data_IF_718263389194
#
_entry.id   IF_718263389194
#
_cell.length_a   1.000
_cell.length_b   1.000
_cell.length_c   1.000
_cell.angle_alpha   90.00
_cell.angle_beta   90.00
_cell.angle_gamma   90.00
#
_symmetry.space_group_name_H-M   'P 1'
#
loop_
_entity.id
_entity.type
_entity.pdbx_description
1 polymer ?
#
# COMPACT_ATOMS: atom_id res chain seq x y z
N UNK A 1 -13.60 -37.65 -8.42
CA UNK A 1 -11.70 -37.53 -8.30
C UNK A 1 -10.96 -36.65 -7.58
N UNK A 2 -11.63 -36.73 -6.37
CA UNK A 2 -10.65 -35.93 -4.93
C UNK A 2 -10.41 -36.53 -3.60
N UNK A 3 -11.14 -37.65 -3.93
CA UNK A 3 -11.06 -39.26 -2.65
C UNK A 3 -9.57 -39.67 -2.28
N UNK A 4 -8.94 -39.43 -3.13
CA UNK A 4 -7.75 -40.20 -3.25
C UNK A 4 -6.35 -39.88 -2.77
N UNK A 5 -6.36 -38.19 -2.58
CA UNK A 5 -5.82 -37.25 -2.41
C UNK A 5 -4.97 -37.07 -0.46
N UNK A 6 -4.08 -37.13 0.12
CA UNK A 6 -3.74 -36.96 1.15
C UNK A 6 -4.30 -35.38 1.98
N UNK A 7 -4.33 -35.54 3.09
CA UNK A 7 -4.61 -34.08 3.49
C UNK A 7 -3.86 -32.83 2.82
N UNK A 8 -2.53 -33.09 2.86
CA UNK A 8 -1.66 -31.98 2.49
C UNK A 8 -1.68 -31.60 1.08
N UNK A 9 -1.97 -32.83 0.09
CA UNK A 9 -2.39 -32.53 -0.99
C UNK A 9 -3.84 -32.09 -2.01
N UNK A 10 -4.89 -32.13 -0.51
CA UNK A 10 -6.26 -31.55 -0.87
C UNK A 10 -5.70 -29.88 -0.51
N UNK A 11 -5.04 -29.82 0.72
CA UNK A 11 -4.68 -28.54 1.04
C UNK A 11 -3.87 -27.52 -0.40
N UNK A 12 -3.33 -28.37 -0.88
CA UNK A 12 -2.37 -27.39 -1.55
C UNK A 12 -3.28 -27.50 -3.16
N UNK A 13 -4.23 -27.96 -3.48
CA UNK A 13 -5.03 -27.97 -4.38
C UNK A 13 -6.03 -26.93 -3.94
N UNK A 14 -6.79 -26.88 -2.98
CA UNK A 14 -7.81 -26.29 -2.50
C UNK A 14 -7.44 -24.88 -2.71
N UNK A 15 -5.54 -24.25 -2.21
CA UNK A 15 -4.71 -23.28 -1.92
C UNK A 15 -4.39 -22.89 -3.32
N UNK A 16 -4.67 -23.70 -4.12
CA UNK A 16 -4.09 -23.23 -5.61
C UNK A 16 -5.28 -22.56 -6.19
N UNK A 17 -6.46 -23.50 -6.11
CA UNK A 17 -7.97 -23.02 -6.46
C UNK A 17 -8.08 -21.33 -5.70
N UNK A 18 -8.35 -21.72 -4.93
CA UNK A 18 -8.04 -20.40 -4.34
C UNK A 18 -7.25 -18.83 -4.92
N UNK A 19 -6.23 -18.97 -5.49
CA UNK A 19 -5.21 -18.63 -5.40
C UNK A 19 -5.14 -17.93 -7.29
N UNK A 20 -5.48 -19.17 -8.28
CA UNK A 20 -5.92 -19.08 -9.57
C UNK A 20 -6.39 -17.50 -9.82
N UNK A 21 -7.93 -17.03 -9.60
CA UNK A 21 -7.75 -15.33 -9.50
C UNK A 21 -6.96 -14.72 -9.61
N UNK A 22 -6.28 -14.30 -8.32
CA UNK A 22 -4.92 -13.48 -7.87
C UNK A 22 -4.09 -14.09 -8.92
N UNK A 23 -3.77 -14.89 -9.38
CA UNK A 23 -2.80 -15.29 -10.32
C UNK A 23 -2.95 -15.05 -12.39
N UNK A 24 -3.92 -14.82 -12.40
CA UNK A 24 -4.95 -14.59 -13.60
C UNK A 24 -4.31 -13.35 -13.56
N UNK A 25 -4.31 -12.75 -15.40
CA UNK A 25 -4.31 -11.19 -15.80
C UNK A 25 -5.19 -10.59 -15.36
N UNK A 26 -6.61 -11.29 -15.70
CA UNK A 26 -7.95 -9.84 -15.56
C UNK A 26 -8.00 -9.77 -14.03
N UNK A 27 -7.82 -10.94 -12.87
CA UNK A 27 -7.47 -10.61 -11.36
C UNK A 27 -6.62 -9.88 -11.18
N UNK A 28 -5.30 -9.87 -10.99
CA UNK A 28 -4.66 -8.96 -10.98
C UNK A 28 -5.05 -7.70 -11.01
N UNK A 29 -5.39 -7.47 -12.58
CA UNK A 29 -5.89 -5.92 -12.75
C UNK A 29 -7.30 -5.41 -11.82
N UNK A 30 -8.05 -6.48 -12.01
CA UNK A 30 -9.43 -6.29 -11.31
C UNK A 30 -9.01 -5.80 -9.58
N UNK A 31 -8.07 -6.28 -8.90
CA UNK A 31 -8.24 -6.39 -7.43
C UNK A 31 -6.73 -5.42 -7.66
N UNK A 32 -5.03 -5.04 -8.06
CA UNK A 32 -5.32 -4.01 -7.97
C UNK A 32 -5.80 -2.96 -7.80
N UNK A 33 -7.13 -2.76 -9.14
CA UNK A 33 -7.83 -1.23 -9.29
C UNK A 33 -8.44 -0.93 -8.36
N UNK A 34 -9.14 -2.33 -7.31
CA UNK A 34 -9.87 -1.99 -6.34
C UNK A 34 -8.73 -1.61 -5.23
N UNK A 35 -7.93 -2.77 -5.28
CA UNK A 35 -7.02 -2.02 -3.62
C UNK A 35 -6.34 -0.43 -4.16
N UNK A 36 -6.09 0.21 -5.45
CA UNK A 36 -5.89 1.49 -5.85
C UNK A 36 -6.73 2.60 -5.16
N UNK A 37 -8.33 1.72 -5.73
CA UNK A 37 -9.38 2.63 -5.23
C UNK A 37 -9.75 2.86 -4.09
N UNK A 38 -9.33 2.08 -3.33
CA UNK A 38 -9.84 2.04 -1.84
C UNK A 38 -8.72 3.14 -1.11
N UNK A 39 -7.04 2.98 -1.43
CA UNK A 39 -5.76 3.75 -1.02
C UNK A 39 -6.74 5.26 -1.47
N UNK A 40 -6.91 5.04 -2.98
CA UNK A 40 -6.79 6.76 -3.36
C UNK A 40 -8.44 6.99 -2.56
N UNK A 41 -9.14 6.70 -2.49
CA UNK A 41 -10.50 7.28 -1.19
C UNK A 41 -9.78 7.51 0.13
N UNK A 42 -9.08 7.17 0.76
CA UNK A 42 -8.21 7.58 1.79
C UNK A 42 -7.68 8.97 2.01
N UNK A 43 -6.98 9.54 1.02
CA UNK A 43 -6.78 11.11 0.62
C UNK A 43 -7.73 11.45 1.40
N UNK A 44 -9.18 11.81 0.32
CA UNK A 44 -9.87 12.77 1.01
C UNK A 44 -11.03 12.23 2.48
N UNK A 45 -10.80 10.95 2.66
CA UNK A 45 -11.10 10.46 3.65
C UNK A 45 -10.16 10.81 5.19
N UNK A 46 -8.77 11.15 4.79
CA UNK A 46 -7.81 11.45 6.03
C UNK A 46 -8.45 12.70 6.22
N UNK A 47 -8.37 13.93 5.57
CA UNK A 47 -8.53 15.08 5.44
C UNK A 47 -10.08 15.50 6.01
N UNK A 48 -10.89 14.46 5.54
CA UNK A 48 -12.38 14.71 6.26
C UNK A 48 -12.08 14.24 7.91
N UNK A 49 -11.54 13.46 8.35
CA UNK A 49 -11.28 12.84 9.33
C UNK A 49 -10.73 13.50 10.37
N UNK A 50 -9.70 14.65 9.69
CA UNK A 50 -9.02 15.33 10.85
C UNK A 50 -9.82 16.73 11.21
N UNK A 51 -10.75 17.19 10.27
CA UNK A 51 -11.64 18.01 10.81
C UNK A 51 -12.64 16.88 11.38
N UNK A 52 -13.11 16.20 11.53
CA UNK A 52 -13.83 15.44 12.46
C UNK A 52 -13.51 15.11 14.15
N UNK A 53 -12.08 14.82 13.64
CA UNK A 53 -11.34 14.90 15.24
C UNK A 53 -10.88 15.69 15.44
N UNK A 54 -10.87 17.00 15.09
CA UNK A 54 -10.26 18.36 15.94
C UNK A 54 -8.64 18.72 15.10
N UNK A 55 -8.34 17.63 14.44
CA UNK A 55 -6.76 17.37 14.72
C UNK A 55 -6.40 18.30 13.51
N UNK A 56 -5.87 19.68 14.45
CA UNK A 56 -5.02 20.27 13.31
C UNK A 56 -3.64 19.77 12.40
N UNK A 57 -3.43 20.66 11.56
CA UNK A 57 -2.43 20.33 10.65
C UNK A 57 -0.68 19.91 10.69
N UNK A 58 -0.52 20.67 11.81
CA UNK A 58 0.71 20.50 11.95
C UNK A 58 1.01 19.81 13.68
N UNK A 59 -0.45 19.34 13.77
CA UNK A 59 -0.42 18.33 15.19
C UNK A 59 -0.29 16.78 14.64
N UNK A 60 1.60 16.64 14.51
CA UNK A 60 2.18 15.43 14.17
C UNK A 60 1.32 13.69 15.61
N UNK A 61 1.66 14.33 16.21
CA UNK A 61 0.71 13.39 17.54
C UNK A 61 -0.58 12.99 17.20
N UNK A 62 -1.00 13.79 17.01
CA UNK A 62 -2.69 13.33 17.09
C UNK A 62 -2.78 12.74 15.50
N UNK A 63 -2.47 13.00 14.48
CA UNK A 63 -2.50 12.43 13.39
C UNK A 63 -1.75 11.23 13.36
N UNK A 64 -0.48 10.62 13.80
CA UNK A 64 -0.33 9.15 14.49
C UNK A 64 -1.12 8.20 15.09
N UNK A 65 -1.75 9.29 15.97
CA UNK A 65 -2.59 8.35 16.92
C UNK A 65 -4.15 7.62 16.02
N UNK A 66 -4.42 9.25 15.40
CA UNK A 66 -5.63 8.46 14.14
C UNK A 66 -4.97 7.44 13.28
N UNK A 67 -4.22 7.26 12.86
CA UNK A 67 -3.40 6.06 12.20
C UNK A 67 -3.48 5.54 12.60
N UNK A 68 -2.45 4.91 14.14
CA UNK A 68 -2.60 3.78 14.83
C UNK A 68 -4.18 3.21 15.31
N UNK A 69 -5.23 4.42 15.71
CA UNK A 69 -6.57 4.08 16.06
C UNK A 69 -6.85 2.98 14.62
N UNK A 70 -6.65 3.71 13.98
CA UNK A 70 -7.25 3.25 12.25
C UNK A 70 -6.94 1.94 11.80
N UNK A 71 -5.06 1.65 11.97
CA UNK A 71 -4.46 0.04 12.11
C UNK A 71 -5.02 -0.98 12.92
N UNK A 72 -5.40 -0.62 14.27
CA UNK A 72 -5.95 -1.40 15.14
C UNK A 72 -7.11 -1.65 14.89
N UNK A 73 -8.15 -0.88 14.07
CA UNK A 73 -9.55 -1.71 13.61
C UNK A 73 -9.33 -1.79 12.36
N UNK A 74 -8.49 -1.94 11.83
CA UNK A 74 -8.17 -2.78 10.71
C UNK A 74 -7.57 -3.94 10.64
N UNK A 75 -6.58 -4.20 11.98
CA UNK A 75 -6.16 -5.20 11.93
C UNK A 75 -7.12 -6.30 12.91
N UNK A 76 -7.77 -5.97 13.78
CA UNK A 76 -9.48 -6.27 14.03
C UNK A 76 -10.44 -6.88 13.30
N UNK A 77 -10.34 -6.15 12.50
CA UNK A 77 -11.75 -6.44 10.96
C UNK A 77 -11.10 -7.91 10.56
N UNK A 78 -9.93 -7.45 9.96
CA UNK A 78 -9.09 -8.72 8.91
C UNK A 78 -8.95 -9.96 10.33
N UNK A 79 -8.85 -10.04 11.59
CA UNK A 79 -8.62 -11.11 12.47
C UNK A 79 -10.16 -12.10 12.53
N UNK A 80 -11.06 -10.96 12.39
CA UNK A 80 -12.46 -10.91 13.03
C UNK A 80 -13.13 -11.83 11.64
N UNK A 81 -12.88 -10.95 10.89
CA UNK A 81 -14.11 -11.17 9.50
C UNK A 81 -13.15 -12.48 8.76
N UNK A 82 -12.14 -12.87 8.79
CA UNK A 82 -11.20 -13.69 8.44
C UNK A 82 -11.61 -15.19 9.34
N UNK A 83 -11.51 -14.98 10.34
CA UNK A 83 -11.79 -16.16 11.69
C UNK A 83 -13.30 -16.65 11.66
N UNK A 84 -14.53 -15.58 10.81
CA UNK A 84 -16.08 -15.71 11.00
C UNK A 84 -16.22 -16.72 9.69
N UNK A 85 -15.20 -15.46 8.60
CA UNK A 85 -15.51 -16.28 7.11
C UNK A 85 -14.56 -17.93 7.30
N UNK A 86 -13.61 -18.55 7.47
CA UNK A 86 -12.93 -19.87 7.80
C UNK A 86 -13.58 -20.86 8.84
N UNK A 87 -14.64 -20.09 9.89
CA UNK A 87 -15.19 -20.88 11.07
C UNK A 87 -13.81 -21.28 11.91
N UNK A 88 -12.81 -20.69 11.94
CA UNK A 88 -11.69 -21.13 12.34
C UNK A 88 -10.86 -19.74 13.42
N UNK A 89 -10.61 -19.86 14.43
CA UNK A 89 -9.82 -18.34 15.04
C UNK A 89 -8.67 -18.04 14.02
N UNK A 90 -8.12 -17.18 13.61
CA UNK A 90 -7.23 -16.61 12.80
C UNK A 90 -6.00 -16.18 13.98
N UNK A 91 -5.11 -16.98 14.28
CA UNK A 91 -4.32 -17.57 15.12
C UNK A 91 -3.05 -17.38 14.84
N UNK A 92 -1.90 -16.85 14.83
CA UNK A 92 -0.67 -16.75 14.74
C UNK A 92 0.17 -18.17 15.52
N UNK A 93 0.81 -19.14 14.50
CA UNK A 93 2.06 -19.25 15.61
C UNK A 93 3.17 -19.37 15.91
N UNK A 94 3.98 -19.59 16.94
CA UNK A 94 4.95 -18.96 17.29
C UNK A 94 6.36 -18.33 16.21
N UNK A 95 6.13 -19.59 14.86
CA UNK A 95 7.08 -18.94 13.78
C UNK A 95 6.77 -17.64 13.30
N UNK A 96 5.58 -17.13 13.48
CA UNK A 96 4.69 -16.11 12.82
C UNK A 96 5.33 -15.15 13.04
N UNK A 97 5.46 -14.87 14.82
CA UNK A 97 5.52 -14.29 15.38
C UNK A 97 6.42 -12.91 14.68
N UNK A 98 7.56 -13.53 14.52
CA UNK A 98 8.82 -12.95 13.88
C UNK A 98 8.51 -12.04 12.72
N UNK A 99 8.18 -13.11 11.71
CA UNK A 99 7.53 -12.14 10.33
C UNK A 99 6.22 -11.11 10.64
N UNK A 100 5.49 -11.37 11.68
CA UNK A 100 4.44 -10.26 12.02
C UNK A 100 5.14 -9.12 12.89
N UNK A 101 6.09 -9.32 13.49
CA UNK A 101 7.07 -8.49 14.43
C UNK A 101 7.60 -7.39 13.03
N UNK A 102 8.53 -8.27 12.68
CA UNK A 102 9.18 -7.31 11.34
C UNK A 102 8.53 -6.65 10.38
N UNK A 103 6.78 -7.14 9.87
CA UNK A 103 5.99 -6.52 9.17
C UNK A 103 5.32 -5.07 10.00
N UNK A 104 5.46 -5.36 11.10
CA UNK A 104 4.59 -4.11 11.93
C UNK A 104 5.72 -3.00 12.23
N UNK A 105 7.13 -3.43 12.13
CA UNK A 105 8.02 -2.53 12.32
C UNK A 105 7.80 -1.59 10.91
N UNK A 106 8.32 -2.31 9.89
CA UNK A 106 8.39 -1.69 8.43
C UNK A 106 7.20 -1.19 7.75
N UNK A 107 5.95 -1.67 8.13
CA UNK A 107 4.80 -1.37 7.16
C UNK A 107 3.84 -0.53 8.19
N UNK A 108 4.32 -0.60 9.40
CA UNK A 108 3.10 -0.05 10.25
C UNK A 108 4.21 1.40 10.85
N UNK A 109 4.88 1.04 11.79
CA UNK A 109 5.80 1.80 12.76
C UNK A 109 6.63 2.88 11.97
N UNK A 110 8.30 2.06 11.57
CA UNK A 110 8.74 3.27 10.65
C UNK A 110 8.48 3.70 9.63
N UNK A 111 7.44 2.80 8.90
CA UNK A 111 6.66 3.95 7.62
C UNK A 111 6.25 5.02 7.93
N UNK A 112 5.27 4.84 8.82
CA UNK A 112 4.04 6.19 9.36
C UNK A 112 4.51 7.36 10.42
N UNK A 113 5.84 6.29 11.66
CA UNK A 113 6.51 7.42 12.05
C UNK A 113 7.48 8.60 11.61
N UNK A 114 8.14 8.28 10.11
CA UNK A 114 8.88 8.47 8.93
C UNK A 114 7.97 9.77 8.25
N UNK A 115 6.99 9.19 7.70
CA UNK A 115 5.71 9.61 6.60
C UNK A 115 5.36 11.08 7.67
N UNK A 116 4.90 10.91 9.04
CA UNK A 116 3.72 12.17 9.43
C UNK A 116 5.01 13.18 9.50
N UNK A 117 6.24 12.47 10.01
CA UNK A 117 6.99 13.44 10.57
C UNK A 117 7.92 14.49 9.48
N UNK A 118 8.00 13.38 8.08
CA UNK A 118 8.60 14.58 7.33
C UNK A 118 7.31 15.01 6.59
N UNK A 119 5.93 14.81 6.50
CA UNK A 119 5.09 15.80 6.14
C UNK A 119 4.82 16.87 6.73
N UNK A 120 4.94 17.08 8.20
CA UNK A 120 5.06 17.95 8.95
C UNK A 120 5.81 19.48 8.44
N UNK A 121 6.90 18.81 7.44
CA UNK A 121 8.64 19.74 7.46
C UNK A 121 8.15 20.19 6.12
N UNK A 122 7.52 19.21 4.79
CA UNK A 122 7.40 18.80 3.79
C UNK A 122 6.50 19.65 3.02
N UNK A 123 6.22 20.17 1.63
CA UNK A 123 5.22 20.59 1.03
C UNK A 123 4.09 18.69 0.43
N UNK A 124 3.05 18.96 0.66
CA UNK A 124 2.18 18.09 0.33
C UNK A 124 2.32 17.56 -1.29
N UNK A 125 2.96 18.36 -2.24
CA UNK A 125 3.30 17.55 -3.43
C UNK A 125 4.45 17.28 -3.77
N UNK A 126 5.36 17.61 -2.79
CA UNK A 126 6.88 17.50 -2.69
C UNK A 126 6.45 15.71 -2.10
N UNK A 127 5.92 15.76 -1.02
CA UNK A 127 5.67 14.49 -0.23
C UNK A 127 4.99 13.49 -1.09
N UNK A 128 4.02 13.83 -1.84
CA UNK A 128 3.32 12.72 -2.59
C UNK A 128 4.43 11.99 -3.71
N UNK A 129 5.24 12.72 -4.53
CA UNK A 129 5.92 12.52 -5.59
C UNK A 129 6.71 11.26 -4.59
N UNK A 130 7.60 12.07 -3.28
CA UNK A 130 8.63 11.07 -3.04
C UNK A 130 8.10 9.77 -2.45
N UNK A 131 6.81 10.12 -2.21
CA UNK A 131 6.30 8.80 -1.33
C UNK A 131 5.77 8.05 -2.31
N UNK A 132 5.39 8.03 -3.79
CA UNK A 132 5.44 7.23 -4.96
C UNK A 132 6.79 6.83 -5.40
N UNK A 133 7.60 7.30 -5.40
CA UNK A 133 8.82 6.44 -5.36
C UNK A 133 9.64 4.98 -4.72
N UNK A 134 8.37 5.09 -3.62
CA UNK A 134 7.96 3.67 -3.06
C UNK A 134 7.98 2.21 -4.23
N UNK A 135 7.01 2.42 -4.66
CA UNK A 135 7.18 1.81 -5.80
C UNK A 135 8.43 1.31 -6.32
N UNK A 136 9.09 1.99 -7.15
CA UNK A 136 10.04 2.02 -8.07
C UNK A 136 11.43 1.72 -7.00
N UNK A 137 11.07 1.99 -5.48
CA UNK A 137 12.07 0.93 -4.85
C UNK A 137 11.67 -0.31 -4.64
N UNK A 138 10.74 -0.83 -4.16
CA UNK A 138 9.91 -2.09 -4.04
C UNK A 138 10.63 -2.40 -5.27
N UNK A 139 10.30 -2.37 -6.41
CA UNK A 139 10.89 -2.88 -7.72
C UNK A 139 12.96 -3.18 -7.84
N UNK A 140 13.68 -2.47 -7.38
CA UNK A 140 14.92 -2.71 -7.08
C UNK A 140 15.10 -3.49 -6.31
N UNK A 141 14.35 -3.44 -4.42
CA UNK A 141 14.80 -3.88 -3.60
C UNK A 141 14.25 -5.51 -4.03
N UNK A 142 13.38 -5.80 -4.28
CA UNK A 142 13.01 -7.06 -5.19
C UNK A 142 14.08 -7.89 -6.24
N UNK A 143 15.14 -6.92 -6.75
CA UNK A 143 15.73 -7.58 -7.78
C UNK A 143 17.14 -7.42 -7.28
N UNK A 144 17.25 -6.32 -6.15
CA UNK A 144 18.68 -6.60 -5.71
C UNK A 144 18.90 -6.92 -4.40
N UNK A 145 18.26 -7.00 -3.55
CA UNK A 145 18.10 -7.11 -2.49
C UNK A 145 17.70 -8.50 -2.33
N UNK A 146 16.38 -8.81 -2.91
CA UNK A 146 15.84 -10.17 -2.26
C UNK A 146 16.02 -11.14 -3.32
N UNK A 147 16.78 -10.66 -4.46
CA UNK A 147 16.60 -10.97 -5.72
C UNK A 147 16.05 -12.35 -6.19
N UNK A 148 14.54 -11.94 -6.37
CA UNK A 148 13.23 -12.86 -6.12
C UNK A 148 13.14 -12.63 -7.86
N UNK A 149 13.32 -11.35 -8.25
CA UNK A 149 13.45 -10.95 -9.86
C UNK A 149 14.66 -11.06 -10.30
N UNK A 150 14.53 -10.68 -12.01
CA UNK A 150 15.39 -9.97 -12.69
C UNK A 150 15.63 -8.30 -12.96
N UNK A 151 16.23 -7.31 -13.39
CA UNK A 151 15.93 -6.03 -13.18
C UNK A 151 16.10 -5.81 -15.01
N UNK A 152 15.26 -5.49 -15.07
CA UNK A 152 15.02 -5.49 -16.99
C UNK A 152 14.46 -3.97 -17.32
N UNK A 153 15.44 -3.92 -18.70
CA UNK A 153 15.61 -2.50 -18.66
C UNK A 153 13.21 -2.16 -18.97
N UNK A 154 12.19 -2.64 -19.25
CA UNK A 154 11.00 -2.82 -19.71
C UNK A 154 10.57 -2.51 -17.62
N UNK A 155 11.41 -2.86 -17.16
CA UNK A 155 10.69 -2.51 -14.96
C UNK A 155 11.12 -1.15 -15.56
N UNK A 156 12.22 -0.61 -15.83
CA UNK A 156 13.00 0.84 -15.29
C UNK A 156 12.09 1.42 -16.18
N UNK A 157 11.64 1.40 -17.49
CA UNK A 157 11.38 1.97 -18.85
C UNK A 157 9.41 2.24 -17.82
N UNK A 158 8.85 1.58 -17.35
CA UNK A 158 7.75 1.53 -16.91
C UNK A 158 7.26 2.07 -15.80
N UNK A 159 8.26 2.07 -14.73
CA UNK A 159 8.50 2.80 -13.55
C UNK A 159 8.59 3.99 -13.93
N UNK A 160 9.45 4.84 -14.82
CA UNK A 160 9.86 5.44 -15.00
C UNK A 160 8.78 6.44 -15.79
N UNK A 161 8.01 5.93 -16.69
CA UNK A 161 6.59 6.37 -17.52
C UNK A 161 5.62 6.44 -16.01
N UNK A 162 5.30 5.39 -15.15
CA UNK A 162 4.46 5.84 -13.61
C UNK A 162 4.77 6.39 -12.85
N UNK A 163 5.93 7.28 -12.65
CA UNK A 163 6.25 7.96 -11.88
C UNK A 163 5.93 9.05 -12.52
N UNK A 164 6.79 9.27 -13.80
CA UNK A 164 6.52 10.42 -14.64
C UNK A 164 4.86 11.06 -14.32
N UNK A 165 4.13 10.45 -14.68
CA UNK A 165 2.72 10.39 -14.77
C UNK A 165 2.07 11.15 -13.09
N UNK A 166 2.97 10.26 -12.18
CA UNK A 166 2.60 11.10 -10.42
C UNK A 166 3.35 11.84 -10.86
N UNK A 167 4.23 12.87 -10.98
CA UNK A 167 5.03 13.64 -10.90
C UNK A 167 4.48 14.72 -11.72
N UNK A 168 3.47 14.78 -12.77
CA UNK A 168 3.08 15.45 -13.51
C UNK A 168 1.98 16.09 -12.85
N UNK A 169 0.63 15.13 -12.35
CA UNK A 169 -0.14 15.34 -12.19
C UNK A 169 -0.12 15.96 -10.70
N UNK A 170 0.80 15.92 -9.53
CA UNK A 170 1.29 16.21 -8.83
C UNK A 170 1.71 18.13 -8.67
N UNK A 171 2.88 18.26 -9.81
CA UNK A 171 2.92 19.09 -10.61
C UNK A 171 2.27 19.88 -10.79
N UNK A 172 1.24 19.37 -11.53
CA UNK A 172 0.31 20.30 -12.26
C UNK A 172 -0.43 20.78 -11.21
N UNK A 173 -1.22 20.47 -10.43
CA UNK A 173 -1.88 20.37 -9.08
C UNK A 173 -0.74 21.60 -7.89
N UNK A 174 0.33 22.02 -8.03
CA UNK A 174 1.13 23.02 -7.08
C UNK A 174 0.02 24.32 -7.32
N UNK A 175 0.01 25.08 -5.88
CA UNK A 175 -0.41 26.30 -5.89
C UNK A 175 0.62 27.33 -6.16
N UNK A 176 -0.58 28.61 -6.01
CA UNK A 176 1.01 29.55 -6.66
C UNK A 176 1.50 29.71 -5.35
N UNK A 177 2.93 29.69 -5.34
CA UNK A 177 4.46 29.86 -4.03
C UNK A 177 4.69 28.44 -3.56
N UNK A 178 4.06 27.56 -4.07
CA UNK A 178 4.56 25.70 -3.92
C UNK A 178 5.85 26.04 -4.54
N UNK A 179 6.92 25.56 -4.26
CA UNK A 179 8.34 25.31 -4.70
C UNK A 179 8.51 23.94 -4.74
N UNK A 180 9.47 23.07 -5.46
CA UNK A 180 10.05 21.93 -5.35
C UNK A 180 11.12 21.92 -4.46
N UNK A 181 11.26 22.08 -3.58
CA UNK A 181 12.29 22.08 -2.55
C UNK A 181 12.76 20.13 -1.73
N UNK A 182 14.04 19.99 -1.29
CA UNK A 182 14.36 18.83 -0.89
C UNK A 182 14.91 19.53 0.56
N UNK A 183 14.70 18.85 1.67
CA UNK A 183 15.16 19.08 3.01
C UNK A 183 15.38 17.34 3.65
N UNK A 184 16.00 17.42 4.50
CA UNK A 184 16.56 15.98 5.35
C UNK A 184 15.72 15.98 6.38
N UNK A 185 14.89 16.95 7.13
CA UNK A 185 14.08 17.29 8.01
C UNK A 185 12.41 16.68 7.49
N UNK A 186 12.30 17.31 5.92
CA UNK A 186 10.86 16.71 5.25
C UNK A 186 11.15 15.78 3.96
N UNK A 187 11.59 15.97 3.60
CA UNK A 187 11.54 15.10 2.36
C UNK A 187 12.67 13.67 2.47
N UNK A 188 13.39 13.98 2.95
CA UNK A 188 14.32 13.04 3.76
C UNK A 188 13.41 11.58 4.23
N UNK A 189 13.23 12.63 5.19
CA UNK A 189 12.32 11.54 6.41
C UNK A 189 11.12 10.66 5.68
N UNK A 190 10.79 11.52 4.54
CA UNK A 190 9.44 10.85 3.77
C UNK A 190 10.10 9.81 2.56
N UNK A 191 11.04 9.89 2.45
CA UNK A 191 12.00 9.18 1.58
C UNK A 191 12.44 7.65 2.91
N UNK A 192 12.45 7.81 3.72
CA UNK A 192 12.93 6.87 4.39
C UNK A 192 11.80 5.80 4.66
N UNK A 193 10.53 7.17 5.13
CA UNK A 193 9.19 6.19 4.90
C UNK A 193 9.17 5.56 3.70
N UNK A 194 9.34 5.71 2.37
CA UNK A 194 9.43 5.33 1.20
C UNK A 194 9.94 3.62 1.12
N UNK A 195 11.06 4.01 1.85
CA UNK A 195 12.24 2.72 1.54
C UNK A 195 11.35 1.46 2.41
N UNK A 196 11.12 2.31 3.61
CA UNK A 196 10.57 1.10 4.76
C UNK A 196 9.26 0.60 4.33
N UNK A 197 8.34 1.33 3.86
CA UNK A 197 7.05 0.55 2.49
C UNK A 197 7.12 -0.49 1.25
N UNK A 198 8.44 0.02 0.97
CA UNK A 198 8.83 -0.92 -0.14
C UNK A 198 9.93 -1.98 0.43
N UNK A 199 10.31 -2.01 1.37
CA UNK A 199 10.81 -3.52 2.30
C UNK A 199 9.88 -3.75 2.44
N UNK A 200 8.31 -3.35 3.31
CA UNK A 200 7.53 -4.07 3.80
C UNK A 200 7.17 -4.76 2.81
N UNK A 201 6.52 -4.46 1.41
CA UNK A 201 6.03 -4.72 0.24
C UNK A 201 6.84 -6.25 -0.18
N UNK A 202 8.23 -6.12 -0.48
CA UNK A 202 9.20 -7.07 -0.83
C UNK A 202 8.85 -8.26 0.28
N UNK A 203 8.98 -7.72 1.64
CA UNK A 203 8.86 -8.68 2.80
C UNK A 203 7.43 -9.43 2.96
N UNK A 204 6.50 -9.48 2.24
CA UNK A 204 5.24 -9.62 2.33
C UNK A 204 5.62 -11.07 0.91
N UNK A 205 5.68 -9.95 -0.15
CA UNK A 205 6.21 -11.25 -1.37
C UNK A 205 6.66 -12.05 -0.76
N UNK A 206 7.89 -12.36 -0.17
CA UNK A 206 8.95 -13.32 0.37
C UNK A 206 8.08 -14.37 1.27
N UNK A 207 7.48 -13.85 2.15
CA UNK A 207 6.78 -14.25 3.76
C UNK A 207 5.82 -14.74 3.15
N UNK A 208 4.68 -13.97 2.27
CA UNK A 208 3.40 -14.56 2.09
C UNK A 208 3.62 -16.06 1.12
N UNK A 209 4.92 -16.52 1.07
CA UNK A 209 4.91 -17.96 0.18
C UNK A 209 4.90 -19.05 1.17
N UNK A 210 5.46 -18.73 2.37
CA UNK A 210 5.61 -19.77 3.43
C UNK A 210 4.75 -19.16 5.18
N UNK A 211 3.82 -18.41 4.41
CA UNK A 211 3.01 -17.79 5.49
C UNK A 211 1.27 -17.77 5.25
N UNK A 212 0.56 -17.43 5.83
CA UNK A 212 -0.97 -16.78 5.24
C UNK A 212 -0.39 -15.17 5.21
N UNK A 213 -0.61 -14.62 4.30
CA UNK A 213 -0.36 -13.35 3.61
C UNK A 213 -1.64 -12.69 4.30
N UNK A 214 -2.97 -12.76 4.90
CA UNK A 214 -3.90 -12.22 5.44
C UNK A 214 -3.92 -12.30 6.91
N UNK A 215 -3.52 -13.66 7.42
CA UNK A 215 -2.98 -14.11 8.81
C UNK A 215 -1.93 -12.46 9.18
N UNK A 216 -1.00 -12.36 8.37
CA UNK A 216 0.30 -11.50 8.69
C UNK A 216 -0.28 -10.09 8.40
N UNK A 217 -1.37 -9.45 7.47
CA UNK A 217 -1.64 -8.46 7.57
C UNK A 217 -2.52 -7.83 8.61
N UNK A 218 -3.63 -8.97 8.90
CA UNK A 218 -4.29 -8.51 10.41
C UNK A 218 -3.59 -8.16 12.06
N UNK A 219 -2.54 -9.14 11.88
CA UNK A 219 -2.00 -9.52 13.21
C UNK A 219 -0.66 -8.10 12.91
N UNK A 220 0.05 -8.00 12.47
CA UNK A 220 0.83 -6.58 11.79
C UNK A 220 0.27 -5.27 12.48
N UNK A 221 -1.01 -5.12 11.34
CA UNK A 221 -1.58 -3.85 11.71
C UNK A 221 -2.24 -3.52 13.51
N UNK A 222 -2.82 -4.60 13.63
CA UNK A 222 -2.99 -5.05 15.29
C UNK A 222 -1.36 -4.84 16.24
N UNK A 223 -0.52 -5.16 15.85
CA UNK A 223 0.72 -4.93 16.12
C UNK A 223 1.19 -3.71 16.47
N UNK A 224 1.45 -3.18 15.93
CA UNK A 224 1.83 -2.20 14.72
C UNK A 224 1.06 -0.93 14.81
N UNK A 225 0.03 -0.83 14.83
CA UNK A 225 -1.15 -0.01 15.20
C UNK A 225 -1.10 0.31 16.94
N UNK A 226 -1.27 -0.58 17.46
CA UNK A 226 -0.83 -0.51 18.90
C UNK A 226 0.45 0.20 19.20
N UNK A 227 1.58 -0.21 19.05
CA UNK A 227 2.84 0.22 18.79
C UNK A 227 2.68 2.02 18.72
N UNK A 228 2.01 2.34 17.50
CA UNK A 228 1.98 3.79 17.07
C UNK A 228 0.93 4.43 18.13
N UNK A 229 -0.24 3.85 18.26
CA UNK A 229 -1.17 4.80 18.79
C UNK A 229 -0.46 4.94 20.26
N UNK A 230 0.38 4.03 21.38
CA UNK A 230 0.70 4.24 22.41
C UNK A 230 1.59 5.62 22.46
N UNK A 231 2.58 5.54 21.28
CA UNK A 231 3.58 6.33 21.04
C UNK A 231 3.28 7.58 20.85
N UNK A 232 2.35 7.67 20.06
CA UNK A 232 1.35 8.71 20.28
C UNK A 232 0.78 9.61 20.69
N UNK A 233 -0.15 8.78 21.46
CA UNK A 233 -0.82 8.81 22.65
C UNK A 233 0.56 9.33 24.08
N UNK A 234 1.67 8.91 24.19
CA UNK A 234 2.73 8.66 25.02
C UNK A 234 2.71 10.66 24.39
N UNK A 235 3.42 10.63 23.19
CA UNK A 235 4.26 12.13 22.59
C UNK A 235 2.81 13.65 22.78
N UNK A 236 1.65 13.04 23.68
CA UNK A 236 0.54 13.78 23.68
C UNK A 236 -0.66 14.26 22.01
N UNK A 237 -0.60 13.22 21.63
CA UNK A 237 -1.48 13.15 20.54
C UNK A 237 -2.91 12.78 21.62
N UNK A 238 -4.06 13.25 20.82
CA UNK A 238 -5.51 13.65 21.19
C UNK A 238 -6.55 13.19 20.18
N UNK A 239 -7.60 12.79 20.35
CA UNK A 239 -8.42 12.80 19.64
C UNK A 239 -10.08 13.55 20.59
N UNK A 240 -10.55 14.36 19.71
CA UNK A 240 -11.54 15.02 20.08
C UNK A 240 -12.29 14.91 19.23
N UNK A 241 -13.43 13.87 18.49
CA UNK A 241 -14.95 14.17 17.99
C UNK A 241 -15.58 15.20 18.34
N UNK A 242 -15.65 16.37 17.63
CA UNK A 242 -16.96 17.55 17.57
C UNK A 242 -18.15 16.82 17.61
N UNK A 243 -18.07 15.37 16.28
CA UNK A 243 -19.33 14.66 16.08
C UNK A 243 -18.94 13.25 15.94
N UNK A 244 -19.13 12.88 17.56
CA UNK A 244 -18.77 11.09 17.71
C UNK A 244 -19.56 10.35 16.83
N UNK A 245 -20.80 10.37 16.17
CA UNK A 245 -21.09 9.35 15.23
C UNK A 245 -20.96 9.82 14.07
N UNK A 246 -20.38 10.68 13.56
CA UNK A 246 -20.21 10.85 11.98
C UNK A 246 -18.18 9.83 11.90
N UNK A 247 -17.75 10.67 13.19
CA UNK A 247 -16.12 10.48 13.53
C UNK A 247 -16.19 9.12 13.46
N UNK A 248 -16.87 8.16 13.99
CA UNK A 248 -16.88 6.74 14.61
C UNK A 248 -17.01 5.67 13.01
N UNK A 249 -17.95 6.34 12.03
CA UNK A 249 -18.34 5.89 11.08
C UNK A 249 -16.74 6.26 10.00
N UNK A 250 -16.39 7.24 10.01
CA UNK A 250 -15.62 7.44 8.88
C UNK A 250 -14.23 6.69 9.37
N UNK A 251 -13.33 6.81 10.54
CA UNK A 251 -12.39 5.59 11.26
C UNK A 251 -12.47 4.41 11.50
N UNK A 252 -13.56 3.71 11.42
CA UNK A 252 -14.32 2.48 10.87
C UNK A 252 -14.49 2.36 9.38
N UNK A 253 -14.38 3.06 8.44
CA UNK A 253 -14.78 3.29 7.08
C UNK A 253 -13.00 3.34 6.71
N UNK A 254 -12.42 3.49 7.17
CA UNK A 254 -10.94 4.05 6.93
C UNK A 254 -10.00 2.71 6.88
N UNK A 255 -10.54 1.78 8.37
CA UNK A 255 -10.01 0.87 9.16
C UNK A 255 -10.41 -0.58 7.92
N UNK A 256 -11.53 -0.39 7.54
CA UNK A 256 -12.20 -1.41 6.45
C UNK A 256 -11.24 -1.18 5.13
N UNK A 257 -10.92 0.44 4.58
CA UNK A 257 -10.07 0.42 3.37
C UNK A 257 -8.74 0.09 3.98
N UNK A 258 -8.36 0.04 4.83
CA UNK A 258 -6.41 -0.91 4.92
C UNK A 258 -6.73 -2.33 4.85
N UNK A 259 -7.76 -2.76 5.82
CA UNK A 259 -8.02 -4.23 6.11
C UNK A 259 -8.17 -4.91 5.01
N UNK A 260 -9.23 -4.45 4.01
CA UNK A 260 -9.57 -5.27 2.88
C UNK A 260 -8.39 -4.67 1.44
N UNK A 261 -7.80 -3.35 1.15
CA UNK A 261 -6.65 -3.26 0.39
C UNK A 261 -5.61 -3.98 0.82
N UNK A 262 -4.73 -3.71 1.95
CA UNK A 262 -3.63 -4.87 2.15
C UNK A 262 -4.11 -6.32 2.54
N UNK A 263 -5.07 -6.79 2.88
CA UNK A 263 -5.23 -8.63 2.53
C UNK A 263 -5.36 -8.77 1.11
N UNK A 264 -6.11 -7.53 0.37
CA UNK A 264 -5.76 -8.20 -1.09
C UNK A 264 -4.76 -8.40 -1.45
N UNK A 265 -4.11 -7.04 -1.34
CA UNK A 265 -2.72 -6.95 -2.07
C UNK A 265 -1.31 -7.60 -1.41
N UNK A 266 -1.58 -8.03 0.06
CA UNK A 266 -0.89 -8.59 0.27
C UNK A 266 -1.02 -10.56 -0.26
N UNK A 267 -2.56 -10.85 -0.58
CA UNK A 267 -2.37 -11.96 -1.64
C UNK A 267 -1.87 -12.29 -2.48
N UNK A 268 -2.16 -10.70 -3.72
CA UNK A 268 -1.46 -10.71 -4.82
C UNK A 268 0.18 -10.60 -4.84
N UNK A 269 0.84 -10.08 -3.76
CA UNK A 269 2.34 -10.27 -3.50
C UNK A 269 3.08 -11.58 -3.69
N UNK A 270 2.25 -12.50 -2.41
CA UNK A 270 2.15 -13.87 -2.21
C UNK A 270 2.01 -14.57 -3.76
N UNK A 271 1.58 -14.46 -4.53
CA UNK A 271 1.77 -15.27 -5.94
C UNK A 271 2.09 -14.66 -7.13
N UNK A 272 2.48 -13.23 -7.18
CA UNK A 272 2.68 -12.52 -8.12
C UNK A 272 4.19 -12.13 -7.94
N UNK A 273 5.17 -11.82 -9.12
CA UNK A 273 6.12 -10.93 -8.76
C UNK A 273 5.74 -9.88 -8.11
N UNK A 274 6.78 -8.90 -7.45
CA UNK A 274 6.91 -7.99 -6.93
C UNK A 274 6.78 -6.34 -7.73
N UNK A 275 7.37 -6.35 -9.16
CA UNK A 275 7.25 -5.76 -10.04
C UNK A 275 5.65 -5.61 -10.38
N UNK A 276 5.37 -6.78 -10.77
CA UNK A 276 3.86 -6.97 -11.69
C UNK A 276 3.25 -6.47 -10.73
N UNK A 277 2.77 -6.68 -9.64
CA UNK A 277 1.72 -5.81 -8.45
C UNK A 277 2.21 -4.52 -8.40
N UNK A 278 3.43 -4.07 -8.18
CA UNK A 278 3.86 -2.89 -7.21
C UNK A 278 3.26 -1.22 -7.83
N UNK A 279 4.11 -1.88 -9.68
CA UNK A 279 3.58 -0.85 -10.72
C UNK A 279 2.36 -0.53 -11.01
N UNK A 280 1.36 -1.02 -9.83
CA UNK A 280 -0.01 -0.43 -9.90
C UNK A 280 -0.59 0.68 -8.95
N UNK A 281 0.41 0.72 -7.82
CA UNK A 281 0.57 1.50 -7.20
C UNK A 281 0.49 3.37 -7.05
N UNK A 282 1.17 3.19 -8.56
CA UNK A 282 0.88 4.47 -9.34
C UNK A 282 -0.19 5.12 -9.40
N UNK A 283 -1.41 4.20 -9.55
CA UNK A 283 -2.56 4.38 -9.77
C UNK A 283 -3.78 5.19 -8.60
N UNK A 284 -2.88 4.85 -7.23
CA UNK A 284 -3.09 5.39 -6.41
C UNK A 284 -3.33 7.23 -6.28
N UNK A 285 -2.47 8.08 -5.97
CA UNK A 285 -2.41 9.57 -6.32
C UNK A 285 -3.47 9.79 -7.20
N UNK A 286 -3.77 8.56 -8.48
CA UNK A 286 -4.51 9.11 -9.69
C UNK A 286 -5.67 9.11 -9.38
N UNK A 287 -6.37 8.31 -8.16
CA UNK A 287 -7.51 8.09 -7.56
C UNK A 287 -7.62 8.44 -6.55
N UNK A 288 -6.52 9.01 -5.97
CA UNK A 288 -6.99 10.07 -4.74
C UNK A 288 -7.51 11.46 -5.42
N UNK A 289 -6.37 11.95 -6.11
CA UNK A 289 -6.49 13.50 -7.09
C UNK A 289 -8.19 13.06 -7.65
N UNK A 290 -8.25 12.40 -8.42
CA UNK A 290 -10.08 11.97 -8.97
C UNK A 290 -11.37 12.39 -7.83
N UNK A 291 -10.62 11.65 -6.84
CA UNK A 291 -11.66 11.30 -5.54
C UNK A 291 -11.51 12.87 -4.59
N UNK A 292 -10.49 13.24 -4.63
CA UNK A 292 -10.45 14.71 -3.71
C UNK A 292 -11.39 15.95 -4.84
N UNK A 293 -11.11 16.01 -5.91
CA UNK A 293 -11.88 16.56 -7.09
C UNK A 293 -13.21 16.89 -6.44
N UNK A 294 -13.86 15.62 -6.29
CA UNK A 294 -15.00 15.23 -6.63
C UNK A 294 -15.64 15.55 -5.08
N UNK A 295 -14.90 14.90 -3.95
CA UNK A 295 -15.30 15.22 -2.61
C UNK A 295 -15.49 16.37 -2.11
N UNK A 296 -14.37 17.05 -2.22
CA UNK A 296 -13.62 18.17 -1.62
C UNK A 296 -13.66 19.15 -2.48
N UNK A 297 -14.38 19.55 -3.55
CA UNK A 297 -14.90 20.43 -4.69
C UNK A 297 -13.53 21.42 -5.19
N UNK A 298 -12.63 20.38 -5.37
CA UNK A 298 -10.73 20.89 -5.17
C UNK A 298 -10.52 21.48 -6.94
N UNK A 299 -11.97 20.96 -7.44
CA UNK A 299 -11.67 20.32 -8.77
C UNK A 299 -11.17 21.74 -9.58
N UNK A 300 -10.64 22.49 -9.70
CA UNK A 300 -10.46 23.75 -10.46
C UNK A 300 -8.97 24.34 -10.62
N UNK A 301 -8.42 23.19 -9.90
CA UNK A 301 -6.89 23.04 -9.89
C UNK A 301 -5.82 22.49 -11.15
N UNK A 302 -6.09 21.50 -11.97
CA UNK A 302 -5.62 20.81 -12.65
C UNK A 302 -6.35 20.99 -14.04
N UNK A 303 -5.45 21.19 -15.26
CA UNK A 303 -6.23 21.20 -16.50
C UNK A 303 -6.31 19.88 -16.58
N UNK A 304 -7.56 19.45 -17.36
CA UNK A 304 -8.33 17.91 -17.87
C UNK A 304 -7.42 17.24 -18.62
N UNK A 305 -6.42 18.19 -19.55
CA UNK A 305 -5.79 17.63 -20.77
C UNK A 305 -4.43 16.82 -20.22
N UNK A 306 -4.13 18.09 -18.77
CA UNK A 306 -2.93 17.26 -17.51
C UNK A 306 -2.56 16.18 -16.86
N UNK A 307 -4.07 16.15 -16.87
CA UNK A 307 -4.57 14.95 -15.63
C UNK A 307 -4.80 13.70 -16.38
N UNK A 308 -5.36 13.36 -18.14
CA UNK A 308 -5.29 12.81 -18.87
C UNK A 308 -4.34 11.99 -19.37
N UNK A 309 -3.19 13.05 -19.43
CA UNK A 309 -1.81 12.97 -20.25
C UNK A 309 -0.83 12.01 -18.89
N UNK A 310 -1.21 12.48 -17.61
CA UNK A 310 -0.81 11.52 -16.27
C UNK A 310 -1.16 10.32 -16.36
N UNK A 311 -2.43 10.20 -16.36
CA UNK A 311 -3.20 8.81 -16.25
C UNK A 311 -2.68 7.92 -17.65
N UNK A 312 -2.56 8.65 -18.85
CA UNK A 312 -1.82 8.08 -20.29
C UNK A 312 -0.81 7.25 -19.42
N UNK A 313 0.20 8.13 -19.18
CA UNK A 313 1.34 7.96 -18.60
C UNK A 313 1.66 6.47 -17.34
N UNK A 314 0.57 6.68 -16.53
CA UNK A 314 0.57 5.48 -15.45
C UNK A 314 0.44 3.94 -16.09
N UNK A 315 -1.24 4.54 -16.87
CA UNK A 315 -1.43 3.14 -17.79
C UNK A 315 -0.26 2.55 -18.57
N UNK A 316 0.33 3.81 -19.24
CA UNK A 316 1.47 2.86 -20.01
C UNK A 316 2.38 2.20 -19.24
N UNK A 317 3.07 2.68 -18.16
CA UNK A 317 4.12 2.38 -17.16
C UNK A 317 3.38 0.76 -16.55
N UNK A 318 2.06 0.24 -16.36
CA UNK A 318 1.62 -0.84 -15.83
C UNK A 318 1.27 -1.44 -17.23
N UNK A 319 1.31 -1.39 -18.28
CA UNK A 319 1.44 -2.47 -19.51
C UNK A 319 3.00 -2.35 -19.63
N UNK A 320 3.71 -1.19 -20.15
CA UNK A 320 4.84 -2.28 -20.06
C UNK A 320 5.61 -3.12 -19.33
N UNK A 321 5.33 -2.97 -17.66
CA UNK A 321 5.57 -4.10 -16.68
C UNK A 321 5.33 -5.29 -17.04
N UNK A 322 3.94 -5.06 -17.12
CA UNK A 322 3.10 -6.64 -17.06
C UNK A 322 2.82 -6.82 -18.66
N UNK A 323 3.70 -7.10 -19.81
CA UNK A 323 3.96 -7.59 -21.09
C UNK A 323 4.29 -8.82 -21.09
N UNK A 324 3.79 -9.60 -20.66
CA UNK A 324 4.36 -11.09 -21.16
C UNK A 324 5.49 -11.14 -21.69
N UNK A 325 6.60 -11.45 -21.64
CA UNK A 325 7.96 -11.83 -22.19
C UNK A 325 7.19 -13.37 -22.77
N UNK A 326 7.44 -13.22 -24.27
CA UNK A 326 7.64 -14.32 -25.28
C UNK A 326 8.94 -14.67 -24.99
N UNK A 327 9.20 -15.99 -24.78
CA UNK A 327 10.30 -16.84 -24.21
C UNK A 327 10.46 -17.14 -25.62
N UNK A 328 11.47 -16.68 -26.38
CA UNK A 328 12.39 -17.24 -27.61
C UNK A 328 13.04 -18.76 -27.58
N UNK A 329 13.21 -19.52 -28.51
CA UNK A 329 13.20 -20.89 -27.66
C UNK A 329 14.88 -20.80 -27.91
N UNK A 330 15.42 -20.30 -27.37
CA UNK A 330 17.13 -20.23 -27.23
C UNK A 330 16.95 -20.62 -25.92
N UNK A 331 16.48 -20.47 -24.95
CA UNK A 331 16.85 -20.48 -23.33
C UNK A 331 16.53 -22.38 -23.23
N UNK A 332 16.35 -23.37 -24.22
CA UNK A 332 16.20 -24.65 -23.90
C UNK A 332 17.35 -25.27 -24.08
N UNK A 333 18.38 -24.94 -23.14
CA UNK A 333 19.95 -25.41 -23.38
C UNK A 333 19.35 -27.13 -22.12
N UNK A 334 19.53 -27.87 -22.40
CA UNK A 334 19.76 -28.96 -21.21
C UNK A 334 20.90 -28.90 -20.47
N UNK A 335 20.94 -28.59 -18.87
CA UNK A 335 21.91 -28.73 -18.07
C UNK A 335 22.36 -30.13 -18.45
N UNK A 336 23.63 -30.39 -18.65
CA UNK A 336 24.09 -31.61 -18.71
C UNK A 336 24.67 -31.76 -17.39
#
# INVERSE_FOLDING_TARGET
MTSSLTPEQRDRVEKRGFDRPFASLPGLLATCAVCCFLWGSAFPSIKIGYCLFGIPGDDVSSQMLFAGVRFIIAGAMVIIGMSAARKKPLVPRKRDVRSILLLALFQTVLQYVFFYRGLSQASGVTSSIVTASSNFIAILLSCLLFRTERLTARKILGCAAGFGGVALINIAGMGAGETLGFTLGGEGMILISAVAGAMSTCLIGVLGKHHDPVMLSGWQFLAGGTVLAIAAAAAGGRLSPAEPLPALALIVYMGFISAMAYSLWSRLLAVNPVSRVTVFGFMNPMFGFLLSMVLLDEGSMVNPGVAALALALVCMGIIIVNIPVRRTHADSVPNR
#
